data_IF_448969801461
#
_entry.id   IF_448969801461
#
_cell.length_a   1.000
_cell.length_b   1.000
_cell.length_c   1.000
_cell.angle_alpha   90.00
_cell.angle_beta   90.00
_cell.angle_gamma   90.00
#
_symmetry.space_group_name_H-M   'P 1'
#
loop_
_entity.id
_entity.type
_entity.pdbx_description
1 polymer ?
#
# COMPACT_ATOMS: atom_id res chain seq x y z
N UNK A 1 -45.62 -53.24 26.86
CA UNK A 1 -47.02 -53.19 26.33
C UNK A 1 -47.33 -52.84 24.52
N UNK A 2 -47.65 -53.72 24.32
CA UNK A 2 -48.46 -53.80 22.37
C UNK A 2 -47.91 -53.54 21.58
N UNK A 3 -47.79 -54.12 20.47
CA UNK A 3 -47.88 -55.20 19.80
C UNK A 3 -47.60 -55.00 18.18
N UNK A 4 -46.39 -55.79 17.31
CA UNK A 4 -47.30 -57.46 16.80
C UNK A 4 -47.95 -57.22 15.41
N UNK A 5 -47.31 -57.58 15.14
CA UNK A 5 -48.06 -58.30 13.54
C UNK A 5 -47.49 -56.89 12.44
N UNK A 6 -47.41 -57.67 10.97
CA UNK A 6 -47.45 -59.08 10.58
C UNK A 6 -46.59 -59.38 8.98
N UNK A 7 -46.97 -60.54 8.84
CA UNK A 7 -46.46 -61.73 7.87
C UNK A 7 -46.71 -61.42 6.41
N UNK A 8 -45.44 -61.67 5.75
CA UNK A 8 -45.91 -62.03 4.32
C UNK A 8 -44.66 -62.35 3.81
N UNK A 9 -44.99 -63.71 3.44
CA UNK A 9 -43.62 -64.54 2.75
C UNK A 9 -44.41 -64.74 1.73
N UNK A 10 -43.15 -65.19 0.17
CA UNK A 10 -42.96 -65.98 0.08
C UNK A 10 -41.92 -66.63 -1.20
N UNK A 11 -41.50 -67.00 -0.38
CA UNK A 11 -40.83 -68.30 -1.50
C UNK A 11 -41.63 -68.58 -3.27
N UNK A 12 -40.09 -68.61 -4.18
CA UNK A 12 -39.61 -69.70 -4.71
C UNK A 12 -38.60 -69.07 -6.15
N UNK A 13 -37.76 -69.95 -6.31
CA UNK A 13 -37.24 -70.04 -7.89
C UNK A 13 -35.84 -69.32 -7.83
N UNK A 14 -34.79 -70.55 -7.51
CA UNK A 14 -33.38 -70.64 -8.05
C UNK A 14 -33.92 -71.98 -9.31
N UNK A 15 -33.13 -71.35 -10.28
CA UNK A 15 -31.85 -71.81 -10.79
C UNK A 15 -30.95 -71.29 -11.61
N UNK A 16 -29.59 -71.06 -11.86
CA UNK A 16 -28.50 -71.24 -12.83
C UNK A 16 -27.51 -70.06 -12.75
N UNK A 17 -26.66 -70.05 -12.29
CA UNK A 17 -25.24 -69.95 -12.90
C UNK A 17 -25.10 -68.26 -13.19
N UNK A 18 -25.02 -67.64 -11.83
CA UNK A 18 -23.98 -66.18 -12.73
C UNK A 18 -22.65 -66.26 -11.63
N UNK A 19 -21.64 -66.42 -12.50
CA UNK A 19 -20.35 -66.44 -12.53
C UNK A 19 -20.04 -65.49 -11.25
N UNK A 20 -18.80 -66.43 -10.59
CA UNK A 20 -17.97 -65.69 -9.34
C UNK A 20 -16.90 -64.32 -10.18
N UNK A 21 -17.79 -63.48 -10.34
CA UNK A 21 -16.82 -62.06 -10.33
C UNK A 21 -15.84 -62.09 -9.14
N UNK A 22 -14.54 -61.68 -9.05
CA UNK A 22 -13.96 -61.45 -7.91
C UNK A 22 -13.99 -60.04 -7.43
N UNK A 23 -15.13 -59.37 -6.39
CA UNK A 23 -14.93 -58.49 -5.90
C UNK A 23 -13.74 -57.71 -5.77
N UNK A 24 -13.23 -57.28 -6.50
CA UNK A 24 -11.56 -56.46 -6.88
C UNK A 24 -12.39 -55.09 -6.57
N UNK A 25 -12.51 -54.74 -4.81
CA UNK A 25 -12.53 -53.68 -4.36
C UNK A 25 -11.08 -52.33 -4.44
N UNK A 26 -11.55 -52.27 -5.61
CA UNK A 26 -10.36 -51.41 -6.03
C UNK A 26 -10.83 -49.89 -5.39
N UNK A 27 -10.15 -49.76 -4.34
CA UNK A 27 -10.32 -49.06 -3.23
C UNK A 27 -8.95 -48.43 -3.80
N UNK A 28 -9.37 -47.49 -5.12
CA UNK A 28 -8.54 -46.49 -5.54
C UNK A 28 -9.14 -44.83 -4.30
N UNK A 29 -8.04 -45.63 -3.39
CA UNK A 29 -7.31 -44.58 -2.54
C UNK A 29 -7.09 -43.00 -3.59
N UNK A 30 -7.64 -42.49 -4.24
CA UNK A 30 -7.57 -41.08 -4.56
C UNK A 30 -7.19 -40.52 -3.20
N UNK A 31 -6.20 -40.70 -3.13
CA UNK A 31 -5.36 -39.74 -2.30
C UNK A 31 -5.06 -38.27 -3.41
N UNK A 32 -6.14 -37.41 -2.71
CA UNK A 32 -6.19 -35.83 -3.13
C UNK A 32 -5.32 -35.55 -2.60
N UNK A 33 -3.85 -35.67 -3.25
CA UNK A 33 -2.61 -34.89 -3.02
C UNK A 33 -2.54 -33.63 -3.22
N UNK A 34 -3.31 -32.69 -2.18
CA UNK A 34 -3.24 -30.86 -2.01
C UNK A 34 -2.26 -30.90 -3.07
N UNK A 35 -2.30 -30.51 -4.30
CA UNK A 35 -1.53 -29.67 -4.90
C UNK A 35 -1.55 -28.41 -5.12
N UNK A 36 -0.54 -28.10 -3.95
CA UNK A 36 -0.23 -27.60 -3.51
C UNK A 36 -0.05 -26.04 -4.79
N UNK A 37 -1.07 -25.33 -4.97
CA UNK A 37 -0.61 -24.04 -6.22
C UNK A 37 0.36 -23.68 -5.81
N UNK A 38 1.56 -23.60 -7.14
CA UNK A 38 2.27 -23.01 -6.99
C UNK A 38 1.91 -21.38 -7.66
N UNK A 39 2.50 -20.37 -7.48
CA UNK A 39 2.64 -19.15 -8.48
C UNK A 39 3.78 -19.25 -9.30
N UNK A 40 3.26 -18.80 -10.46
CA UNK A 40 4.06 -19.12 -11.96
C UNK A 40 5.10 -17.32 -11.48
N UNK A 41 5.68 -17.07 -11.92
CA UNK A 41 6.87 -16.33 -11.76
C UNK A 41 6.49 -14.68 -12.25
N UNK A 42 5.63 -15.07 -13.16
CA UNK A 42 4.42 -14.07 -13.88
C UNK A 42 3.35 -13.55 -12.82
N UNK A 43 2.74 -14.57 -11.96
CA UNK A 43 1.99 -14.43 -11.18
C UNK A 43 2.47 -13.81 -9.83
N UNK A 44 3.59 -14.42 -9.47
CA UNK A 44 4.34 -13.58 -8.05
C UNK A 44 4.62 -11.97 -8.22
N UNK A 45 5.59 -12.02 -9.87
CA UNK A 45 5.25 -10.51 -10.08
C UNK A 45 4.80 -9.75 -9.78
N UNK A 46 3.41 -9.97 -10.45
CA UNK A 46 1.98 -9.22 -10.71
C UNK A 46 1.21 -8.94 -8.94
N UNK A 47 1.46 -10.06 -7.94
CA UNK A 47 1.20 -9.78 -6.74
C UNK A 47 1.83 -8.88 -5.98
N UNK A 48 3.76 -8.98 -6.00
CA UNK A 48 4.42 -8.38 -5.57
C UNK A 48 4.89 -6.79 -6.34
N UNK A 49 4.08 -6.23 -7.83
CA UNK A 49 3.95 -4.96 -7.96
C UNK A 49 2.71 -4.09 -7.80
N UNK A 50 1.69 -4.77 -6.71
CA UNK A 50 0.70 -4.52 -6.28
C UNK A 50 0.68 -4.28 -4.38
N UNK A 51 1.87 -4.89 -4.17
CA UNK A 51 2.47 -4.89 -2.62
C UNK A 51 2.44 -3.74 -1.88
N UNK A 52 1.22 -3.81 -0.63
CA UNK A 52 0.67 -2.55 0.24
C UNK A 52 0.00 -1.55 -0.28
N UNK A 53 -0.37 -1.41 -2.02
CA UNK A 53 -1.21 -0.52 -2.50
C UNK A 53 -0.05 0.25 -3.48
N UNK A 54 0.80 -0.27 -3.74
CA UNK A 54 2.15 0.30 -4.21
C UNK A 54 1.13 -0.79 -5.85
N UNK A 55 1.70 0.49 -6.69
CA UNK A 55 1.65 -0.06 -8.30
C UNK A 55 3.13 0.38 -9.06
N UNK A 56 3.66 -0.72 -9.02
CA UNK A 56 4.96 -0.83 -9.54
C UNK A 56 5.20 -1.54 -11.27
N UNK A 57 5.92 -0.51 -12.08
CA UNK A 57 5.75 -1.16 -13.20
C UNK A 57 6.49 -2.56 -13.18
N UNK A 58 6.05 -3.50 -14.17
CA UNK A 58 6.13 -4.85 -13.77
C UNK A 58 8.16 -5.15 -14.02
N UNK A 59 8.54 -4.04 -14.66
CA UNK A 59 10.26 -3.60 -14.72
C UNK A 59 10.75 -3.79 -13.62
N UNK A 60 10.04 -3.07 -12.37
CA UNK A 60 10.80 -2.66 -11.53
C UNK A 60 10.86 -4.06 -10.26
N UNK A 61 10.01 -4.98 -10.75
CA UNK A 61 10.08 -6.61 -10.38
C UNK A 61 10.68 -7.51 -10.69
N UNK A 62 11.82 -8.21 -9.99
CA UNK A 62 12.72 -9.15 -10.52
C UNK A 62 12.59 -10.70 -9.87
N UNK A 63 11.51 -11.23 -9.81
CA UNK A 63 11.43 -12.48 -9.05
C UNK A 63 12.90 -13.61 -9.34
N UNK A 64 13.45 -13.62 -8.56
CA UNK A 64 14.64 -14.42 -7.97
C UNK A 64 14.21 -16.31 -7.95
N UNK A 65 13.46 -16.25 -7.09
CA UNK A 65 13.21 -17.62 -6.12
C UNK A 65 12.07 -17.95 -6.07
N UNK A 66 10.92 -18.70 -6.53
CA UNK A 66 9.98 -19.19 -5.60
C UNK A 66 9.94 -20.90 -4.93
N UNK A 67 9.73 -20.63 -3.48
CA UNK A 67 9.77 -21.93 -3.04
C UNK A 67 8.17 -22.56 -2.99
N UNK A 68 7.39 -23.73 -3.30
CA UNK A 68 6.45 -24.27 -3.30
C UNK A 68 5.83 -24.13 -1.97
N UNK A 69 4.63 -23.81 -1.41
CA UNK A 69 3.95 -23.61 -0.30
C UNK A 69 3.09 -23.21 0.22
N UNK A 70 2.04 -23.20 1.40
CA UNK A 70 0.87 -22.67 1.72
C UNK A 70 1.31 -21.96 2.89
N UNK A 71 1.43 -20.69 2.93
CA UNK A 71 2.27 -19.98 1.69
C UNK A 71 2.73 -20.24 1.01
N UNK A 72 2.69 -19.51 -0.42
CA UNK A 72 4.54 -19.63 -0.84
C UNK A 72 5.26 -18.37 -0.66
N UNK A 73 6.46 -19.05 -0.59
CA UNK A 73 7.24 -17.92 -0.49
C UNK A 73 8.12 -17.70 -1.53
N UNK A 74 8.36 -16.33 -1.95
CA UNK A 74 9.37 -15.53 -3.01
C UNK A 74 10.09 -14.45 -2.77
N UNK A 75 11.31 -14.52 -3.41
CA UNK A 75 12.32 -14.06 -3.08
C UNK A 75 12.59 -13.06 -4.64
N UNK A 76 12.46 -11.82 -4.63
CA UNK A 76 12.10 -10.61 -5.72
C UNK A 76 13.61 -9.57 -5.31
N UNK A 77 13.60 -8.94 -5.91
CA UNK A 77 14.56 -7.77 -6.04
C UNK A 77 13.16 -7.09 -6.54
N UNK A 78 13.19 -5.54 -5.97
CA UNK A 78 12.20 -4.68 -5.98
C UNK A 78 13.51 -2.97 -6.03
N UNK A 79 12.68 -2.69 -7.18
CA UNK A 79 13.66 -1.40 -7.79
C UNK A 79 12.83 0.20 -7.41
N UNK A 80 12.92 0.66 -6.60
CA UNK A 80 12.11 2.03 -6.26
C UNK A 80 12.62 3.18 -6.32
N UNK A 81 12.37 4.37 -6.14
CA UNK A 81 12.66 5.33 -6.20
C UNK A 81 12.31 6.37 -4.75
N UNK A 82 13.28 6.84 -3.90
CA UNK A 82 13.34 7.18 -2.81
C UNK A 82 13.48 9.07 -2.97
N UNK A 83 13.00 9.83 -2.30
CA UNK A 83 13.32 11.58 -2.26
C UNK A 83 13.93 11.28 -0.65
N UNK A 84 14.79 12.28 -0.99
CA UNK A 84 16.15 12.41 -0.09
C UNK A 84 15.85 13.67 0.59
N UNK A 85 15.90 14.04 1.48
CA UNK A 85 16.17 15.91 2.30
C UNK A 85 16.80 15.88 3.70
N UNK A 86 17.35 17.16 3.43
CA UNK A 86 18.19 17.52 4.76
C UNK A 86 17.12 17.71 5.84
N UNK A 87 17.24 17.27 7.32
CA UNK A 87 16.44 18.15 8.14
C UNK A 87 16.90 19.28 8.22
N UNK A 88 16.60 20.42 9.70
CA UNK A 88 17.17 21.62 9.92
C UNK A 88 18.68 21.39 10.67
N UNK A 89 18.97 20.30 10.81
CA UNK A 89 20.08 20.45 11.44
C UNK A 89 21.58 19.73 10.41
N UNK A 90 20.42 19.52 9.01
CA UNK A 90 21.53 18.93 7.69
C UNK A 90 21.73 17.48 7.42
N UNK A 91 21.07 17.07 8.28
CA UNK A 91 21.15 15.44 8.29
C UNK A 91 19.62 14.85 7.23
N UNK A 92 20.15 14.12 6.45
CA UNK A 92 19.69 13.51 5.51
C UNK A 92 18.53 12.33 6.11
N UNK A 93 17.60 12.08 5.76
CA UNK A 93 16.62 11.56 6.08
C UNK A 93 15.73 11.33 4.56
N UNK A 94 15.04 10.04 4.27
CA UNK A 94 13.85 10.10 3.74
C UNK A 94 12.98 10.55 3.79
N UNK A 95 12.57 11.46 2.88
CA UNK A 95 10.83 12.14 2.95
C UNK A 95 10.01 10.79 2.38
N UNK A 96 10.03 10.51 1.13
CA UNK A 96 9.07 10.01 -0.11
C UNK A 96 9.54 9.17 -0.39
N UNK A 97 8.62 8.34 -0.77
CA UNK A 97 8.89 7.02 -1.06
C UNK A 97 7.87 6.69 -2.52
N UNK A 98 8.62 6.77 -3.29
CA UNK A 98 7.61 6.05 -5.14
C UNK A 98 6.35 5.31 -4.52
N UNK A 99 5.37 5.00 -5.29
CA UNK A 99 4.28 4.07 -4.68
C UNK A 99 3.89 3.54 -6.22
N UNK A 100 3.78 4.94 -7.15
CA UNK A 100 3.15 4.51 -8.49
C UNK A 100 4.01 5.35 -9.69
N UNK A 101 3.73 5.71 -10.63
CA UNK A 101 4.10 6.59 -11.75
C UNK A 101 4.02 7.62 -11.21
N UNK A 102 2.98 8.51 -10.77
CA UNK A 102 3.06 9.76 -10.33
C UNK A 102 2.59 10.32 -9.00
N UNK A 103 2.80 8.82 -8.03
CA UNK A 103 2.54 8.94 -6.37
C UNK A 103 3.25 8.84 -5.70
N UNK A 104 3.52 9.74 -4.73
CA UNK A 104 4.42 9.53 -3.38
C UNK A 104 4.08 9.38 -2.22
N UNK A 105 4.58 8.56 -1.62
CA UNK A 105 4.33 8.25 -0.49
C UNK A 105 4.53 8.67 0.53
N UNK A 106 4.36 9.73 2.05
CA UNK A 106 5.44 10.35 3.07
C UNK A 106 5.65 9.17 4.12
N UNK A 107 7.39 8.94 4.29
CA UNK A 107 7.84 7.87 5.28
C UNK A 107 7.22 8.27 6.21
N UNK A 108 6.89 9.57 6.68
CA UNK A 108 6.37 9.97 8.26
C UNK A 108 5.00 9.53 8.18
N UNK A 109 4.49 9.01 7.43
CA UNK A 109 2.52 8.49 7.72
C UNK A 109 3.02 7.15 7.50
N UNK A 110 3.67 6.25 7.04
CA UNK A 110 3.94 5.21 6.81
C UNK A 110 4.54 4.89 8.56
N UNK A 111 5.95 5.62 8.99
CA UNK A 111 6.32 5.49 9.98
C UNK A 111 5.40 5.20 10.89
N UNK A 112 4.60 6.53 11.08
CA UNK A 112 3.62 6.70 12.20
C UNK A 112 2.70 5.45 12.08
N UNK A 113 1.71 4.88 10.93
CA UNK A 113 1.10 4.07 10.65
C UNK A 113 1.70 2.77 11.48
N UNK A 114 3.38 2.23 11.35
CA UNK A 114 3.79 1.45 11.61
C UNK A 114 4.77 1.36 13.08
N UNK A 115 4.13 2.60 13.80
CA UNK A 115 4.48 2.70 15.16
C UNK A 115 5.42 2.57 15.16
N UNK A 116 6.83 2.74 14.37
CA UNK A 116 8.26 2.65 13.76
C UNK A 116 8.59 3.90 14.62
N UNK A 117 9.77 3.93 14.63
CA UNK A 117 10.71 5.44 14.74
C UNK A 117 11.89 5.12 13.67
N UNK A 118 12.02 6.26 12.95
CA UNK A 118 12.73 6.90 12.34
C UNK A 118 14.68 6.40 12.56
N UNK A 119 15.08 5.39 13.00
CA UNK A 119 16.56 5.59 13.55
C UNK A 119 17.70 6.45 12.15
N UNK A 120 17.34 7.33 12.34
CA UNK A 120 18.37 8.02 11.41
C UNK A 120 19.85 8.49 11.86
N UNK A 121 19.94 8.74 13.11
CA UNK A 121 21.12 9.07 13.53
C UNK A 121 22.47 8.10 13.37
N UNK A 122 22.28 7.20 13.28
CA UNK A 122 23.61 6.22 12.82
C UNK A 122 23.90 6.37 11.23
N UNK A 123 23.10 6.55 10.63
CA UNK A 123 23.06 6.67 9.15
C UNK A 123 23.82 8.08 8.82
N UNK A 124 23.68 8.84 9.57
CA UNK A 124 24.25 10.27 8.83
C UNK A 124 25.32 10.78 9.96
N UNK A 125 25.99 9.36 10.26
CA UNK A 125 27.74 10.11 10.42
C UNK A 125 28.33 10.41 9.18
N UNK A 126 29.39 11.60 9.58
CA UNK A 126 30.42 12.12 8.87
C UNK A 126 30.60 10.82 7.78
N UNK A 127 31.38 10.86 6.57
CA UNK A 127 31.98 9.86 5.82
C UNK A 127 33.20 10.25 5.84
N UNK A 128 34.28 9.53 6.31
CA UNK A 128 35.91 9.77 6.11
C UNK A 128 36.44 10.18 4.78
N UNK A 129 37.19 10.66 4.83
CA UNK A 129 37.47 12.00 5.49
C UNK A 129 37.30 13.27 4.55
N UNK A 130 36.00 13.66 4.65
CA UNK A 130 35.42 14.79 4.33
C UNK A 130 36.08 15.98 5.36
N UNK A 131 37.23 16.68 4.82
CA UNK A 131 37.34 18.25 5.11
C UNK A 131 36.38 19.62 4.67
N UNK A 132 34.97 19.53 4.62
CA UNK A 132 34.45 20.52 3.96
C UNK A 132 33.28 20.56 4.41
N UNK A 133 32.21 21.37 4.02
CA UNK A 133 30.77 21.45 4.30
C UNK A 133 29.76 20.49 4.17
N UNK A 134 29.05 20.19 5.26
CA UNK A 134 27.62 19.62 4.61
C UNK A 134 27.61 18.95 3.05
N UNK A 135 27.97 17.41 2.69
CA UNK A 135 27.49 17.71 1.19
C UNK A 135 26.08 17.69 0.79
N UNK A 136 25.90 18.00 -0.35
CA UNK A 136 25.01 18.59 -1.25
C UNK A 136 23.98 17.38 -1.71
N UNK A 137 24.70 16.29 -1.58
CA UNK A 137 24.35 15.54 -2.14
C UNK A 137 24.33 14.46 -0.61
N UNK A 138 23.62 13.13 -0.52
CA UNK A 138 23.80 11.96 0.49
C UNK A 138 24.40 10.80 -0.53
N UNK A 139 26.14 9.98 0.02
CA UNK A 139 26.66 9.37 -0.31
C UNK A 139 26.15 8.21 -0.59
N UNK A 140 26.23 7.37 -1.70
CA UNK A 140 25.86 6.17 -2.10
C UNK A 140 25.69 4.97 -0.53
N UNK A 141 26.87 5.73 0.42
CA UNK A 141 27.21 4.81 1.60
C UNK A 141 25.70 4.77 2.59
N UNK A 142 25.73 6.68 2.89
CA UNK A 142 24.61 7.24 3.47
C UNK A 142 22.90 6.80 2.92
N UNK A 143 22.95 7.18 1.44
CA UNK A 143 21.36 6.31 0.84
C UNK A 143 21.19 5.09 1.27
N UNK A 144 22.43 4.25 1.03
CA UNK A 144 21.99 2.67 1.53
C UNK A 144 21.60 2.50 2.85
N UNK A 145 22.49 3.32 3.49
CA UNK A 145 22.05 3.17 5.00
C UNK A 145 20.76 3.34 5.82
N UNK A 146 20.12 4.65 4.92
CA UNK A 146 19.07 4.97 5.04
C UNK A 146 17.84 4.22 4.51
N UNK A 147 18.36 3.71 3.27
CA UNK A 147 16.94 2.68 2.46
C UNK A 147 16.88 1.59 3.48
N UNK A 148 17.90 0.80 3.98
CA UNK A 148 18.06 -0.01 4.77
C UNK A 148 17.66 -0.08 6.53
N UNK A 149 17.76 0.85 7.13
CA UNK A 149 16.51 1.00 7.62
C UNK A 149 15.08 1.86 7.84
N UNK A 150 14.57 1.87 6.72
CA UNK A 150 13.67 2.49 6.42
C UNK A 150 12.37 1.94 7.51
N UNK A 151 11.52 2.65 7.71
CA UNK A 151 10.69 2.53 8.68
C UNK A 151 10.43 1.04 9.77
N UNK A 152 11.94 1.14 10.09
CA UNK A 152 12.18 0.64 11.10
C UNK A 152 12.07 -1.13 11.07
N UNK A 153 11.86 -1.86 9.85
CA UNK A 153 11.79 -2.61 9.49
C UNK A 153 13.59 -3.05 8.60
N UNK A 154 14.32 -3.63 9.48
CA UNK A 154 15.92 -3.59 8.81
C UNK A 154 16.01 -4.33 7.88
N UNK A 155 16.60 -4.08 6.88
CA UNK A 155 17.34 -4.68 5.33
C UNK A 155 18.27 -5.19 5.93
N UNK A 156 19.03 -6.17 5.44
CA UNK A 156 20.60 -5.84 5.38
C UNK A 156 21.22 -5.55 4.18
N UNK A 157 22.49 -4.59 4.85
CA UNK A 157 22.68 -3.67 3.74
C UNK A 157 23.52 -4.23 2.07
N UNK A 158 23.76 -5.25 2.27
CA UNK A 158 23.91 -5.99 0.75
C UNK A 158 22.40 -6.11 0.25
N UNK A 159 21.17 -6.33 0.87
CA UNK A 159 20.15 -6.64 0.08
C UNK A 159 19.83 -5.58 -0.68
N UNK A 160 19.98 -4.12 0.14
CA UNK A 160 20.20 -2.94 -0.77
C UNK A 160 21.37 -2.21 -1.58
N UNK A 161 21.10 -2.13 -3.38
CA UNK A 161 22.03 -1.36 -4.00
C UNK A 161 20.83 -0.86 -4.17
N UNK A 162 22.06 0.76 -4.33
CA UNK A 162 21.86 2.31 -4.70
C UNK A 162 22.26 1.80 -6.71
N UNK A 163 20.98 2.18 -7.16
CA UNK A 163 21.49 2.14 -8.64
C UNK A 163 22.21 3.84 -9.13
N UNK A 164 21.31 4.74 -8.21
CA UNK A 164 21.69 5.97 -8.88
C UNK A 164 21.39 7.12 -7.38
N UNK A 165 21.86 8.33 -7.36
CA UNK A 165 21.69 9.12 -6.48
C UNK A 165 21.69 10.86 -7.18
N UNK A 166 20.89 11.43 -7.46
CA UNK A 166 20.89 12.16 -8.29
C UNK A 166 20.26 13.69 -7.38
N UNK A 167 21.49 14.35 -7.08
CA UNK A 167 20.75 15.95 -6.21
C UNK A 167 19.87 16.69 -7.12
N UNK A 168 18.89 17.25 -6.11
CA UNK A 168 18.13 18.13 -6.48
C UNK A 168 18.05 19.44 -6.15
N UNK A 169 19.45 20.35 -6.83
CA UNK A 169 19.42 21.33 -6.18
C UNK A 169 18.41 22.66 -6.83
N UNK A 170 17.46 22.65 -5.46
CA UNK A 170 16.50 23.47 -6.51
C UNK A 170 16.78 25.12 -6.18
N UNK A 171 17.31 26.39 -6.39
CA UNK A 171 17.79 27.26 -6.26
C UNK A 171 16.72 28.00 -5.13
N UNK A 172 16.88 28.87 -4.45
CA UNK A 172 16.43 29.31 -3.23
C UNK A 172 15.55 28.26 -2.53
N UNK A 173 15.76 26.29 -2.37
CA UNK A 173 15.05 25.86 -1.25
C UNK A 173 15.81 25.91 -0.53
N UNK A 174 15.60 25.83 0.76
CA UNK A 174 16.07 26.48 1.92
C UNK A 174 16.63 24.83 2.70
N UNK A 175 16.14 23.71 2.21
CA UNK A 175 17.31 22.57 2.56
C UNK A 175 17.40 21.50 1.20
N UNK A 176 18.52 21.06 1.48
CA UNK A 176 19.36 20.17 -0.30
C UNK A 176 18.22 18.72 -0.36
N UNK A 177 17.95 18.57 -1.25
CA UNK A 177 17.44 17.43 -1.87
C UNK A 177 18.08 16.32 -2.42
N UNK A 178 17.73 15.07 -2.86
CA UNK A 178 18.36 14.34 -3.92
C UNK A 178 17.34 12.93 -4.02
N UNK A 179 16.77 12.57 -5.22
CA UNK A 179 16.45 10.77 -5.87
C UNK A 179 17.11 9.72 -5.56
N UNK A 180 16.74 9.31 -5.16
CA UNK A 180 17.88 8.44 -4.52
C UNK A 180 16.84 6.59 -5.62
N UNK A 181 17.38 5.59 -6.65
CA UNK A 181 17.05 4.69 -7.28
C UNK A 181 17.73 3.76 -6.43
N UNK A 182 16.97 2.90 -5.92
CA UNK A 182 17.38 1.20 -5.56
C UNK A 182 16.58 0.32 -5.62
N UNK A 183 17.33 -1.06 -5.75
CA UNK A 183 16.99 -2.46 -5.69
C UNK A 183 17.37 -2.80 -4.22
N UNK A 184 15.78 -3.54 -3.96
CA UNK A 184 16.03 -3.95 -2.55
C UNK A 184 15.48 -5.24 -2.73
N UNK A 185 16.27 -6.17 -2.19
CA UNK A 185 16.14 -7.68 -1.75
C UNK A 185 14.82 -7.99 -1.19
N UNK A 186 13.69 -8.56 -1.22
CA UNK A 186 12.52 -8.80 -0.60
C UNK A 186 12.09 -10.27 -0.82
N UNK A 187 11.64 -10.88 0.55
CA UNK A 187 11.06 -12.29 0.99
C UNK A 187 10.08 -12.15 1.40
N UNK A 188 8.74 -12.63 0.52
CA UNK A 188 7.64 -12.36 0.59
C UNK A 188 6.83 -13.80 0.70
N UNK A 189 5.68 -13.75 1.15
CA UNK A 189 5.11 -14.78 1.59
C UNK A 189 4.07 -14.76 0.67
N UNK A 190 3.07 -15.26 -0.16
CA UNK A 190 1.89 -15.20 -1.41
C UNK A 190 0.96 -16.17 -0.70
N UNK A 191 -0.63 -15.89 -0.80
CA UNK A 191 -1.59 -16.50 -0.48
C UNK A 191 -2.22 -16.22 -1.74
N UNK A 192 -2.56 -17.30 -2.27
CA UNK A 192 -3.89 -17.49 -3.39
C UNK A 192 -5.26 -17.04 -2.85
N UNK A 193 -6.16 -16.46 -2.88
CA UNK A 193 -7.38 -15.93 -2.35
C UNK A 193 -8.71 -16.51 -3.14
N UNK A 194 -8.31 -17.54 -4.40
CA UNK A 194 -9.54 -17.85 -5.33
C UNK A 194 -9.68 -16.39 -6.75
N UNK A 195 -9.06 -15.34 -6.29
CA UNK A 195 -9.10 -14.37 -6.95
C UNK A 195 -8.24 -14.03 -7.73
N UNK A 196 -7.10 -14.38 -7.04
CA UNK A 196 -5.66 -14.32 -7.37
C UNK A 196 -4.36 -14.47 -6.20
N UNK A 197 -3.11 -14.63 -6.85
CA UNK A 197 -2.35 -14.43 -5.83
C UNK A 197 -1.94 -12.89 -4.92
N UNK A 198 -1.82 -13.10 -3.42
CA UNK A 198 -1.94 -11.89 -2.78
C UNK A 198 -0.49 -11.77 -1.99
N UNK A 199 0.19 -10.68 -1.71
CA UNK A 199 1.73 -10.57 -0.61
C UNK A 199 0.83 -10.37 0.99
N UNK A 200 0.77 -11.44 1.92
CA UNK A 200 0.53 -11.54 2.78
C UNK A 200 1.30 -11.02 4.11
N UNK A 201 2.80 -11.24 3.71
CA UNK A 201 4.09 -11.10 4.82
C UNK A 201 4.92 -11.15 4.08
N UNK A 202 5.90 -10.21 4.63
CA UNK A 202 6.98 -9.61 4.08
C UNK A 202 7.84 -10.09 5.57
N UNK A 203 9.00 -10.65 4.91
CA UNK A 203 10.14 -11.19 6.09
C UNK A 203 11.10 -9.74 5.58
N UNK A 204 11.68 -9.34 7.32
CA UNK A 204 12.28 -8.34 7.70
C UNK A 204 14.13 -8.99 7.98
N UNK A 205 14.98 -8.07 8.14
CA UNK A 205 16.15 -8.63 8.42
C UNK A 205 16.85 -9.47 9.30
N UNK A 206 15.95 -9.23 10.32
CA UNK A 206 15.70 -10.12 11.55
C UNK A 206 15.17 -11.61 11.70
N UNK A 207 15.09 -12.28 9.92
CA UNK A 207 14.75 -13.13 9.62
C UNK A 207 12.98 -12.96 10.26
N UNK A 208 12.39 -12.18 10.71
CA UNK A 208 10.95 -12.26 11.30
C UNK A 208 9.94 -12.25 9.70
N UNK A 209 8.41 -13.02 10.38
CA UNK A 209 7.58 -12.43 9.62
C UNK A 209 6.65 -11.08 9.73
N UNK A 210 6.69 -10.09 8.86
CA UNK A 210 5.31 -8.90 9.08
C UNK A 210 4.51 -9.15 8.34
N UNK A 211 3.05 -9.17 8.94
CA UNK A 211 1.81 -9.21 8.29
C UNK A 211 1.65 -8.02 7.76
N UNK A 212 0.71 -7.94 5.92
CA UNK A 212 1.36 -6.60 5.86
C UNK A 212 -0.18 -5.45 5.66
N UNK A 213 -1.08 -7.08 6.14
CA UNK A 213 -2.73 -6.16 5.97
C UNK A 213 -2.91 -5.01 7.63
N UNK A 214 -2.74 -5.41 8.46
CA UNK A 214 -2.73 -4.57 9.94
C UNK A 214 -2.04 -3.46 9.57
N UNK A 215 -0.83 -3.37 9.13
CA UNK A 215 0.31 -2.08 8.55
C UNK A 215 -0.74 -0.97 7.14
N UNK A 216 -1.05 -2.37 6.18
CA UNK A 216 -2.26 -1.39 5.22
C UNK A 216 -2.98 -1.25 5.59
N UNK A 217 -3.90 -1.15 6.92
CA UNK A 217 -5.30 -0.73 7.28
C UNK A 217 -4.87 0.75 8.07
N UNK A 218 -3.64 0.45 9.43
CA UNK A 218 -3.46 1.85 9.71
C UNK A 218 -2.75 2.99 8.96
N UNK A 219 -2.33 2.54 7.72
CA UNK A 219 -1.76 3.78 6.87
C UNK A 219 -3.31 4.35 6.48
N UNK A 220 -4.40 3.19 5.61
CA UNK A 220 -5.54 3.64 5.23
C UNK A 220 -6.21 4.48 6.31
N UNK A 221 -5.95 3.91 7.86
CA UNK A 221 -6.25 4.92 9.06
C UNK A 221 -6.52 6.26 8.83
N UNK A 222 -4.93 6.35 8.95
CA UNK A 222 -3.82 7.54 8.94
C UNK A 222 -4.17 9.02 8.14
N UNK A 223 -4.59 7.81 6.49
CA UNK A 223 -4.42 8.79 5.07
C UNK A 223 -6.15 9.60 5.41
N UNK A 224 -7.06 8.52 6.00
CA UNK A 224 -8.18 9.12 6.23
C UNK A 224 -8.45 10.15 7.34
N UNK A 225 -7.73 10.23 8.08
CA UNK A 225 -7.65 10.76 9.10
C UNK A 225 -6.93 12.67 8.96
N UNK A 226 -6.16 12.71 7.33
CA UNK A 226 -5.08 13.39 6.53
C UNK A 226 -6.26 13.93 6.19
N UNK A 227 -6.96 13.28 5.36
CA UNK A 227 -8.33 13.89 4.40
C UNK A 227 -9.20 14.31 4.30
N UNK A 228 -9.84 14.12 6.00
CA UNK A 228 -10.46 14.92 6.50
C UNK A 228 -10.56 15.98 7.03
N UNK A 229 -8.91 16.24 7.67
CA UNK A 229 -8.53 17.54 7.76
C UNK A 229 -8.23 18.47 6.84
N UNK A 230 -7.57 18.16 5.52
CA UNK A 230 -8.27 18.43 4.57
C UNK A 230 -9.14 19.20 3.72
N UNK A 231 -10.34 18.56 4.28
CA UNK A 231 -11.66 19.03 3.78
C UNK A 231 -11.84 19.85 4.71
N UNK A 232 -11.62 19.94 6.09
CA UNK A 232 -12.51 20.52 7.22
C UNK A 232 -11.40 21.82 6.69
N UNK A 233 -10.24 21.92 6.26
CA UNK A 233 -9.53 23.07 6.07
C UNK A 233 -9.97 24.38 4.86
N UNK A 234 -10.67 23.05 4.01
CA UNK A 234 -11.24 23.60 2.75
C UNK A 234 -12.55 24.23 3.32
N UNK A 235 -13.48 23.63 4.25
CA UNK A 235 -14.77 23.86 4.54
C UNK A 235 -14.41 25.43 5.32
N UNK A 236 -13.39 25.40 6.07
CA UNK A 236 -13.38 26.27 6.87
C UNK A 236 -13.02 27.97 5.98
N UNK A 237 -12.35 27.48 4.92
CA UNK A 237 -11.99 28.62 3.76
C UNK A 237 -13.46 29.15 2.98
N UNK A 238 -13.79 27.83 2.78
CA UNK A 238 -15.48 28.09 2.67
C UNK A 238 -15.81 28.84 2.83
N UNK A 239 -16.00 29.06 4.37
CA UNK A 239 -16.99 29.65 5.82
C UNK A 239 -15.99 31.29 5.58
N UNK A 240 -15.09 31.47 5.26
CA UNK A 240 -14.31 32.86 5.21
C UNK A 240 -14.45 33.67 4.11
N UNK A 241 -14.85 32.71 2.80
CA UNK A 241 -15.10 33.45 1.61
C UNK A 241 -16.74 33.39 1.32
N UNK A 242 -17.58 32.82 2.34
CA UNK A 242 -18.88 33.10 2.32
C UNK A 242 -19.16 34.51 3.34
N UNK A 243 -18.73 34.38 4.11
CA UNK A 243 -18.48 35.67 4.76
C UNK A 243 -18.01 37.15 4.55
N UNK A 244 -17.24 36.84 3.53
CA UNK A 244 -17.39 38.12 2.91
C UNK A 244 -17.72 38.53 1.49
N UNK A 245 -18.18 37.08 1.19
CA UNK A 245 -18.88 37.09 -0.58
C UNK A 245 -20.56 36.89 -0.08
N UNK A 246 -21.01 36.98 0.70
CA UNK A 246 -22.12 36.51 0.78
C UNK A 246 -23.07 34.72 0.30
N UNK A 247 -22.32 33.67 -0.26
CA UNK A 247 -22.41 33.04 -0.92
C UNK A 247 -21.26 32.06 -0.74
N UNK A 248 -21.43 30.70 -1.40
CA UNK A 248 -20.55 29.59 -1.55
C UNK A 248 -19.97 29.99 -3.03
N UNK A 249 -18.65 29.63 -3.15
CA UNK A 249 -18.54 29.29 -4.71
C UNK A 249 -19.24 28.25 -5.39
N UNK A 250 -20.45 28.90 -6.51
CA UNK A 250 -21.22 27.80 -7.24
C UNK A 250 -20.30 26.95 -8.42
N UNK A 251 -20.61 25.78 -8.33
CA UNK A 251 -18.85 25.01 -9.31
C UNK A 251 -18.99 23.43 -8.66
N UNK A 252 -19.44 22.76 -9.55
CA UNK A 252 -19.03 20.88 -9.37
C UNK A 252 -17.34 20.81 -9.72
N UNK A 253 -16.94 22.09 -9.82
CA UNK A 253 -15.14 21.66 -10.42
C UNK A 253 -14.21 21.94 -8.99
N UNK A 254 -13.97 21.13 -8.65
CA UNK A 254 -12.43 21.48 -7.74
C UNK A 254 -10.94 22.12 -7.93
N UNK A 255 -11.38 22.34 -9.31
CA UNK A 255 -10.09 23.30 -9.87
C UNK A 255 -10.77 25.10 -9.53
N UNK A 256 -11.72 25.25 -10.06
CA UNK A 256 -12.44 26.52 -9.55
C UNK A 256 -12.90 26.97 -8.24
N UNK A 257 -13.12 25.88 -7.41
CA UNK A 257 -12.95 26.22 -5.78
C UNK A 257 -11.89 26.53 -5.64
N UNK A 258 -10.40 25.90 -5.83
CA UNK A 258 -9.26 26.51 -5.58
C UNK A 258 -8.43 27.77 -6.12
N UNK A 259 -9.03 28.40 -6.93
CA UNK A 259 -8.85 29.18 -7.32
C UNK A 259 -9.40 30.47 -6.85
N UNK A 260 -10.50 30.17 -6.22
CA UNK A 260 -11.56 31.51 -5.41
C UNK A 260 -10.57 31.37 -4.36
N UNK A 261 -9.82 30.43 -3.49
CA UNK A 261 -10.04 30.19 -1.99
C UNK A 261 -8.32 30.79 -2.08
N UNK A 262 -7.48 30.57 -2.95
CA UNK A 262 -6.16 30.59 -3.07
C UNK A 262 -6.14 32.12 -3.13
N UNK A 263 -4.41 32.55 -3.26
CA UNK A 263 -4.21 32.33 -1.68
C UNK A 263 -5.08 32.95 -0.58
N UNK A 264 -6.08 34.00 -0.62
CA UNK A 264 -6.80 34.19 0.65
C UNK A 264 -6.98 33.90 1.52
N UNK A 265 -7.79 32.49 0.92
CA UNK A 265 -8.71 32.18 2.15
C UNK A 265 -7.91 30.40 2.59
N UNK A 266 -6.96 30.21 1.44
CA UNK A 266 -6.59 29.23 1.70
C UNK A 266 -4.66 28.75 1.04
N UNK A 267 -4.15 28.99 2.18
CA UNK A 267 -2.51 28.94 2.07
C UNK A 267 -2.34 28.45 1.21
N UNK A 268 -2.42 26.55 1.21
CA UNK A 268 -1.58 25.75 0.54
C UNK A 268 -2.53 24.78 -0.82
N UNK A 269 -2.21 25.03 -1.55
CA UNK A 269 -3.46 24.24 -2.69
C UNK A 269 -3.03 22.89 -2.41
N UNK A 270 -4.71 22.27 -2.31
CA UNK A 270 -5.19 20.92 -1.97
C UNK A 270 -5.65 20.59 -3.24
N UNK A 271 -5.47 19.73 -3.77
CA UNK A 271 -6.29 19.58 -4.55
C UNK A 271 -6.82 17.75 -5.10
N UNK A 272 -5.43 16.95 -4.51
CA UNK A 272 -5.91 15.57 -4.23
C UNK A 272 -5.53 15.03 -3.26
N UNK A 273 -6.21 13.93 -2.90
CA UNK A 273 -6.41 13.32 -1.72
C UNK A 273 -5.25 12.41 -1.15
N UNK A 274 -5.29 12.03 0.07
CA UNK A 274 -3.72 10.84 0.40
C UNK A 274 -3.82 9.41 -0.82
N UNK A 275 -4.35 9.15 -1.27
CA UNK A 275 -4.63 8.32 -2.40
C UNK A 275 -4.14 9.06 -3.36
N UNK A 276 -4.15 9.87 -3.94
CA UNK A 276 -3.62 10.73 -5.28
C UNK A 276 -5.27 10.25 -6.16
N UNK A 277 -6.18 10.73 -5.83
CA UNK A 277 -7.15 10.88 -6.34
C UNK A 277 -7.70 12.70 -5.90
N UNK A 278 -8.34 12.99 -7.15
CA UNK A 278 -8.75 14.39 -7.27
C UNK A 278 -9.87 14.48 -6.19
N UNK A 279 -9.64 15.39 -5.39
CA UNK A 279 -11.05 15.90 -4.32
C UNK A 279 -12.15 16.46 -5.48
N UNK A 280 -13.07 16.23 -4.82
CA UNK A 280 -14.41 16.55 -5.04
C UNK A 280 -15.40 17.80 -4.34
N UNK A 281 -15.96 18.83 -5.29
CA UNK A 281 -16.56 19.58 -5.09
C UNK A 281 -18.08 20.14 -5.31
N UNK A 282 -19.09 19.82 -4.75
CA UNK A 282 -20.53 20.30 -5.59
C UNK A 282 -20.63 21.53 -4.39
N UNK A 283 -20.85 22.53 -5.08
CA UNK A 283 -21.20 23.88 -4.31
C UNK A 283 -22.25 24.76 -5.35
N UNK A 284 -23.04 25.22 -4.42
CA UNK A 284 -24.32 26.23 -4.91
C UNK A 284 -24.58 27.29 -3.63
N UNK A 285 -25.69 28.31 -3.76
CA UNK A 285 -25.02 29.58 -3.11
C UNK A 285 -25.37 29.51 -1.44
N UNK A 286 -25.86 28.88 -1.27
CA UNK A 286 -26.00 28.78 0.40
C UNK A 286 -25.61 27.54 0.91
N UNK A 287 -24.90 26.45 0.65
CA UNK A 287 -24.82 24.32 0.49
C UNK A 287 -23.38 24.52 -0.09
N UNK A 288 -22.34 23.68 0.16
CA UNK A 288 -21.78 22.97 -0.75
C UNK A 288 -21.22 21.33 0.11
N UNK A 289 -20.81 20.32 -0.88
CA UNK A 289 -20.30 19.23 -0.59
C UNK A 289 -18.60 18.85 -0.47
N UNK A 290 -17.82 18.70 -0.03
CA UNK A 290 -16.36 17.84 -0.51
C UNK A 290 -16.54 16.52 -0.38
N UNK A 291 -15.87 16.46 -1.28
CA UNK A 291 -15.53 14.73 -1.37
C UNK A 291 -14.07 14.49 -1.78
N UNK A 292 -13.93 12.84 -0.56
CA UNK A 292 -12.69 11.92 -1.26
C UNK A 292 -13.27 10.94 -1.38
N UNK A 293 -12.65 10.01 -2.40
CA UNK A 293 -13.17 8.55 -2.81
C UNK A 293 -12.52 7.92 -2.53
N UNK A 294 -11.47 7.82 -1.07
CA UNK A 294 -11.09 7.21 -0.16
C UNK A 294 -9.87 6.53 -1.13
N UNK A 295 -9.50 4.87 -0.35
CA UNK A 295 -8.66 4.09 -0.89
C UNK A 295 -8.92 3.12 -2.23
N UNK A 296 -10.10 3.13 -2.72
CA UNK A 296 -10.41 2.50 -3.77
C UNK A 296 -10.99 3.34 -4.91
N UNK A 297 -10.98 4.40 -4.43
CA UNK A 297 -10.94 5.65 -6.14
C UNK A 297 -12.14 5.61 -6.61
N UNK A 298 -13.53 4.81 -5.98
CA UNK A 298 -14.49 4.73 -6.12
C UNK A 298 -15.64 5.82 -5.76
N UNK A 299 -16.54 6.07 -5.85
CA UNK A 299 -17.81 6.84 -5.58
C UNK A 299 -18.75 5.89 -5.37
N UNK A 300 -19.35 6.73 -3.53
CA UNK A 300 -20.59 6.31 -3.21
C UNK A 300 -20.06 4.52 -2.67
N UNK A 301 -18.84 4.65 -2.08
CA UNK A 301 -18.52 3.38 -1.57
C UNK A 301 -18.17 3.84 0.22
N UNK A 302 -18.00 2.99 0.99
CA UNK A 302 -17.62 2.98 2.66
C UNK A 302 -16.78 3.56 2.85
N UNK A 303 -15.99 3.78 2.38
CA UNK A 303 -14.51 4.33 2.09
C UNK A 303 -14.64 5.80 1.75
N UNK A 304 -15.65 6.38 1.20
CA UNK A 304 -15.47 7.82 1.12
C UNK A 304 -15.59 8.53 2.51
N UNK A 305 -15.17 10.12 1.98
CA UNK A 305 -14.86 10.75 2.86
C UNK A 305 -15.86 12.06 2.63
N UNK A 306 -16.86 12.18 3.24
CA UNK A 306 -18.06 13.50 2.62
C UNK A 306 -18.07 14.64 4.07
N UNK A 307 -17.54 15.85 3.73
CA UNK A 307 -18.47 16.79 4.49
C UNK A 307 -19.35 18.56 3.32
N UNK A 308 -19.99 17.90 4.23
CA UNK A 308 -20.83 18.42 3.87
C UNK A 308 -21.07 19.99 4.27
N UNK A 309 -21.50 21.37 4.07
CA UNK A 309 -21.97 22.85 4.49
C UNK A 309 -23.31 22.90 4.88
N UNK A 310 -23.50 23.78 6.02
CA UNK A 310 -25.44 23.92 6.19
C UNK A 310 -26.04 24.01 5.10
N UNK A 311 -27.39 22.39 4.95
CA UNK A 311 -28.21 22.28 4.76
C UNK A 311 -29.41 23.27 4.53
N UNK A 312 -29.62 23.71 3.17
CA UNK A 312 -30.67 24.69 3.18
C UNK A 312 -31.78 24.59 3.56
N UNK A 313 -31.89 25.08 4.75
CA UNK A 313 -33.60 24.82 5.22
C UNK A 313 -34.54 25.29 4.54
#
# INVERSE_FOLDING_TARGET
MLDSLGSGTLDRLTPRLCRILPLLVCCVLFIAGDVFAQPSSNQARKALTRLAGFELTSGAVRVKAITPGTPAEVTADIRNVFKFEQDERGRWRISEIRTAQDRWESIDIIAEAARASLATNECNAPDPPFKGSAAIDPSVKRARCLVGVLTGIEVPSDAVRIQEVDPMPVPLASRASAVVVAWIRVTARLVNDGKGWQVSELRTGNRDWIMLQPLVDALNEKKAAHARRELETMAQALERYRRERGFYVVSDSQAVLIDHLNPRYLAKIIRVDPWSHPYKYDGQRDRFTLHSSGPDGKDLTADDIQLSGPDAR
#
